data_IF_710135574705
#
_entry.id   IF_710135574705
#
_cell.length_a   1.000
_cell.length_b   1.000
_cell.length_c   1.000
_cell.angle_alpha   90.00
_cell.angle_beta   90.00
_cell.angle_gamma   90.00
#
_symmetry.space_group_name_H-M   'P 1'
#
loop_
_entity.id
_entity.type
_entity.pdbx_description
1 polymer ?
#
# COMPACT_ATOMS: atom_id res chain seq x y z
N UNK A 1 -41.09 -34.01 21.55
CA UNK A 1 -40.63 -32.75 20.17
C UNK A 1 -39.42 -31.51 20.82
N UNK A 2 -39.46 -31.85 22.02
CA UNK A 2 -38.55 -30.47 22.59
C UNK A 2 -37.12 -31.28 22.64
N UNK A 3 -36.84 -32.56 22.60
CA UNK A 3 -35.68 -32.64 22.48
C UNK A 3 -35.00 -32.34 21.24
N UNK A 4 -35.65 -33.22 20.21
CA UNK A 4 -35.51 -33.31 18.63
C UNK A 4 -34.93 -31.96 18.02
N UNK A 5 -36.04 -30.84 18.84
CA UNK A 5 -35.81 -29.30 18.52
C UNK A 5 -34.45 -28.80 18.77
N UNK A 6 -34.00 -29.19 20.15
CA UNK A 6 -32.54 -29.04 20.93
C UNK A 6 -31.48 -29.53 20.51
N UNK A 7 -31.72 -30.58 19.67
CA UNK A 7 -30.41 -31.26 19.10
C UNK A 7 -30.03 -30.88 17.31
N UNK A 8 -31.50 -30.13 16.73
CA UNK A 8 -30.91 -29.70 15.07
C UNK A 8 -30.72 -28.21 15.37
N UNK A 9 -31.28 -27.55 16.26
CA UNK A 9 -30.47 -26.27 16.54
C UNK A 9 -29.22 -26.07 17.20
N UNK A 10 -28.64 -27.38 17.90
CA UNK A 10 -26.96 -27.53 18.29
C UNK A 10 -26.53 -28.01 16.50
N UNK A 11 -27.09 -28.54 15.62
CA UNK A 11 -25.92 -28.63 14.45
C UNK A 11 -25.98 -27.24 13.66
N UNK A 12 -27.27 -26.89 13.94
CA UNK A 12 -27.21 -25.53 13.02
C UNK A 12 -26.05 -24.20 13.48
N UNK A 13 -25.40 -24.46 14.73
CA UNK A 13 -24.25 -23.89 15.39
C UNK A 13 -23.14 -24.21 14.88
N UNK A 14 -23.09 -25.57 14.78
CA UNK A 14 -21.81 -25.62 14.20
C UNK A 14 -21.63 -25.96 12.30
N UNK A 15 -22.83 -25.76 12.03
CA UNK A 15 -22.66 -25.00 10.24
C UNK A 15 -21.96 -23.79 10.35
N UNK A 16 -22.08 -22.80 11.37
CA UNK A 16 -22.12 -21.73 11.63
C UNK A 16 -20.63 -20.88 12.03
N UNK A 17 -19.49 -21.97 12.39
CA UNK A 17 -18.35 -21.93 12.48
C UNK A 17 -17.36 -21.16 11.00
N UNK A 18 -17.43 -20.47 10.52
CA UNK A 18 -16.91 -20.11 9.45
C UNK A 18 -15.74 -20.42 9.90
N UNK A 19 -14.63 -21.35 10.04
CA UNK A 19 -12.60 -21.18 9.92
C UNK A 19 -12.28 -20.23 9.80
N UNK A 20 -12.00 -19.15 10.43
CA UNK A 20 -11.24 -17.60 10.34
C UNK A 20 -9.84 -18.07 9.83
N UNK A 21 -10.22 -18.26 8.51
CA UNK A 21 -8.20 -18.53 8.19
C UNK A 21 -8.07 -17.41 8.73
N UNK A 22 -6.79 -17.84 9.73
CA UNK A 22 -6.05 -16.83 9.95
C UNK A 22 -5.04 -16.51 9.21
N UNK A 23 -4.54 -15.65 8.39
CA UNK A 23 -3.83 -14.92 7.60
C UNK A 23 -1.83 -15.61 7.83
N UNK A 24 -1.97 -16.37 8.49
CA UNK A 24 -0.84 -16.89 9.40
C UNK A 24 0.68 -17.69 8.40
N UNK A 25 1.19 -16.56 7.98
CA UNK A 25 2.16 -16.89 6.74
C UNK A 25 1.81 -16.21 5.67
N UNK A 26 0.97 -15.44 4.55
CA UNK A 26 1.27 -14.92 3.91
C UNK A 26 1.94 -13.85 3.71
N UNK A 27 3.22 -13.72 3.27
CA UNK A 27 3.95 -12.80 2.38
C UNK A 27 3.39 -11.33 1.94
N UNK A 28 3.12 -10.36 2.38
CA UNK A 28 2.70 -9.19 1.89
C UNK A 28 4.23 -8.56 0.87
N UNK A 29 4.10 -8.65 -0.60
CA UNK A 29 4.64 -7.96 -1.58
C UNK A 29 4.18 -6.38 -1.42
N UNK A 30 5.26 -5.39 -1.20
CA UNK A 30 5.14 -4.44 -1.80
C UNK A 30 6.05 -4.13 -3.33
N UNK A 31 5.26 -4.10 -4.18
CA UNK A 31 6.30 -4.06 -5.71
C UNK A 31 6.68 -2.39 -6.00
N UNK A 32 7.69 -2.01 -6.01
CA UNK A 32 8.46 -0.86 -6.88
C UNK A 32 9.45 -0.60 -7.84
N UNK A 33 9.16 0.10 -8.88
CA UNK A 33 10.50 0.86 -9.48
C UNK A 33 11.81 1.25 -8.82
N UNK A 34 12.52 1.00 -9.26
CA UNK A 34 14.01 1.28 -9.03
C UNK A 34 14.49 2.20 -8.60
N UNK A 35 14.07 3.10 -7.62
CA UNK A 35 14.11 4.43 -7.11
C UNK A 35 14.03 4.85 -5.89
N UNK A 36 15.27 5.65 -4.92
CA UNK A 36 15.22 5.61 -4.39
C UNK A 36 13.91 6.45 -3.48
N UNK A 37 13.16 7.57 -3.97
CA UNK A 37 11.83 7.67 -3.30
C UNK A 37 10.87 6.69 -2.95
N UNK A 38 10.81 6.04 -3.98
CA UNK A 38 9.49 4.37 -3.61
C UNK A 38 10.46 3.50 -2.97
N UNK A 39 11.87 3.55 -3.18
CA UNK A 39 12.27 2.65 -1.95
C UNK A 39 11.95 3.22 -0.41
N UNK A 40 12.44 4.58 -0.16
CA UNK A 40 12.05 5.33 1.47
C UNK A 40 10.35 5.03 1.70
N UNK A 41 9.69 5.02 0.91
CA UNK A 41 8.27 5.14 1.08
C UNK A 41 7.71 3.33 1.36
N UNK A 42 8.27 2.54 0.32
CA UNK A 42 8.23 0.91 0.55
C UNK A 42 8.79 0.60 2.13
N UNK A 43 9.91 1.74 2.42
CA UNK A 43 10.72 0.55 3.95
C UNK A 43 9.82 1.44 4.83
N UNK A 44 9.04 2.43 4.56
CA UNK A 44 8.19 3.34 5.81
C UNK A 44 7.25 2.21 5.92
N UNK A 45 6.35 1.87 4.84
CA UNK A 45 5.16 1.34 4.91
C UNK A 45 5.37 -0.25 5.24
N UNK A 46 6.58 -1.36 5.11
CA UNK A 46 6.77 -2.17 5.50
C UNK A 46 7.17 -2.21 7.34
N UNK A 47 7.88 -1.64 7.79
CA UNK A 47 8.29 -1.32 8.62
C UNK A 47 7.03 -0.93 9.40
N UNK A 48 6.04 0.14 9.31
CA UNK A 48 5.02 0.17 10.13
C UNK A 48 4.06 -0.85 10.14
N UNK A 49 3.52 -1.60 8.85
CA UNK A 49 3.05 -2.77 8.76
C UNK A 49 3.43 -4.03 9.85
N UNK A 50 4.65 -4.57 9.44
CA UNK A 50 5.61 -5.15 10.25
C UNK A 50 5.65 -5.04 12.05
N UNK A 51 5.75 -4.08 12.09
CA UNK A 51 6.22 -3.65 13.31
C UNK A 51 4.53 -3.53 14.40
N UNK A 52 3.38 -2.99 13.44
CA UNK A 52 2.03 -2.85 14.32
C UNK A 52 1.49 -3.99 14.11
N UNK A 53 1.54 -4.82 13.54
CA UNK A 53 0.47 -6.04 12.99
C UNK A 53 1.00 -7.74 13.14
N UNK A 54 3.00 -7.49 12.69
CA UNK A 54 3.60 -9.18 12.88
C UNK A 54 3.12 -9.23 11.29
N UNK A 55 2.70 -8.95 10.35
CA UNK A 55 2.75 -8.91 9.04
C UNK A 55 4.03 -9.07 8.48
N UNK A 56 4.85 -10.01 7.90
CA UNK A 56 5.47 -10.38 7.03
C UNK A 56 5.74 -9.52 5.72
N UNK A 57 6.27 -8.60 5.57
CA UNK A 57 6.46 -7.26 4.27
C UNK A 57 7.27 -7.85 3.80
N UNK A 58 7.82 -8.19 2.40
CA UNK A 58 8.97 -8.44 1.17
C UNK A 58 9.28 -7.10 0.18
N UNK A 59 9.95 -6.09 0.40
CA UNK A 59 9.99 -5.30 -0.95
C UNK A 59 10.58 -5.71 -2.47
N UNK A 60 10.01 -5.92 -3.17
CA UNK A 60 10.73 -6.20 -4.37
C UNK A 60 10.28 -5.02 -5.50
N UNK A 61 11.60 -4.83 -6.03
CA UNK A 61 12.09 -4.50 -6.59
C UNK A 61 11.78 -4.63 -8.22
N UNK A 62 11.56 -4.00 -9.48
CA UNK A 62 11.00 -4.55 -10.67
C UNK A 62 11.94 -3.85 -11.49
N UNK A 63 12.29 -4.18 -12.80
CA UNK A 63 13.19 -3.13 -13.61
C UNK A 63 12.40 -2.58 -14.02
N UNK A 64 11.39 -2.32 -14.49
CA UNK A 64 9.84 -1.49 -14.91
C UNK A 64 8.38 -1.58 -14.62
N UNK A 65 7.96 -0.66 -15.03
CA UNK A 65 6.68 -0.85 -14.62
C UNK A 65 5.85 -1.67 -15.71
N UNK A 66 6.03 -2.23 -16.65
CA UNK A 66 5.60 -3.36 -17.28
C UNK A 66 5.99 -4.92 -16.19
N UNK A 67 6.67 -4.95 -15.95
CA UNK A 67 7.15 -6.24 -15.07
C UNK A 67 5.88 -6.09 -13.86
N UNK A 68 6.08 -4.55 -13.29
CA UNK A 68 5.44 -4.43 -11.89
C UNK A 68 4.23 -4.93 -11.91
N UNK A 69 3.69 -3.65 -13.57
CA UNK A 69 1.78 -4.28 -13.76
C UNK A 69 1.76 -5.77 -13.81
N UNK A 70 2.61 -6.38 -14.50
CA UNK A 70 2.44 -8.13 -14.95
C UNK A 70 2.44 -8.76 -13.52
N UNK A 71 3.07 -8.78 -12.30
CA UNK A 71 3.44 -8.67 -10.94
C UNK A 71 2.05 -8.55 -10.19
N UNK A 72 1.18 -7.35 -10.30
CA UNK A 72 0.14 -6.84 -9.44
C UNK A 72 -0.95 -7.91 -10.20
N UNK A 73 -0.99 -8.08 -11.68
CA UNK A 73 -2.07 -8.71 -12.23
C UNK A 73 -2.41 -10.17 -12.06
N UNK A 74 -1.13 -10.80 -11.59
CA UNK A 74 -1.38 -12.43 -11.46
C UNK A 74 -1.25 -12.44 -9.87
N UNK A 75 -1.00 -11.28 -9.15
CA UNK A 75 -1.44 -11.40 -7.30
C UNK A 75 0.39 -11.31 -6.91
N UNK A 76 1.35 -11.34 -7.74
CA UNK A 76 2.27 -11.88 -6.29
C UNK A 76 2.61 -10.04 -6.13
N UNK A 77 1.98 -8.92 -6.04
CA UNK A 77 2.15 -7.89 -6.00
C UNK A 77 0.91 -7.52 -5.00
N UNK A 78 1.61 -6.92 -3.54
CA UNK A 78 -0.58 -6.36 -2.88
C UNK A 78 -0.40 -5.45 -2.79
N UNK A 79 1.04 -4.43 -2.42
CA UNK A 79 0.88 -2.99 -2.57
C UNK A 79 1.65 -2.35 -4.00
N UNK A 80 1.69 -1.36 -4.77
CA UNK A 80 2.61 -0.65 -4.99
C UNK A 80 2.41 0.83 -4.42
N UNK A 81 3.10 1.31 -4.46
CA UNK A 81 3.35 2.72 -4.70
C UNK A 81 3.43 3.68 -5.93
N UNK A 82 2.46 3.97 -5.92
CA UNK A 82 2.29 4.86 -7.48
C UNK A 82 2.17 6.42 -7.59
N UNK A 83 2.83 7.14 -8.28
CA UNK A 83 2.78 8.27 -8.79
C UNK A 83 1.43 8.45 -9.70
N UNK A 84 1.01 10.06 -9.58
CA UNK A 84 0.03 10.18 -10.52
C UNK A 84 0.37 10.26 -12.14
N UNK A 85 1.31 10.69 -12.01
CA UNK A 85 1.76 10.77 -13.71
C UNK A 85 1.98 9.20 -14.49
N UNK A 86 2.65 8.84 -13.64
CA UNK A 86 2.45 7.35 -14.76
C UNK A 86 1.06 6.23 -14.59
N UNK A 87 0.23 6.48 -13.05
CA UNK A 87 -0.83 6.36 -13.40
C UNK A 87 -1.90 6.59 -14.43
N UNK A 88 -1.93 7.95 -14.87
CA UNK A 88 -2.36 8.71 -16.06
C UNK A 88 -1.82 7.93 -16.80
N UNK A 89 -0.86 7.70 -17.11
CA UNK A 89 -0.24 6.99 -18.44
C UNK A 89 -0.27 5.05 -18.44
N UNK A 90 -0.77 4.71 -17.09
CA UNK A 90 -1.33 3.17 -17.55
C UNK A 90 -2.70 3.25 -17.65
N UNK A 91 -3.78 4.33 -17.45
CA UNK A 91 -5.64 4.18 -17.61
C UNK A 91 -5.21 4.94 -18.93
N UNK A 92 -3.88 5.44 -20.10
CA UNK A 92 -4.14 5.90 -21.26
C UNK A 92 -4.97 7.10 -21.40
N UNK A 93 -4.61 8.26 -20.29
CA UNK A 93 -5.58 9.44 -20.22
C UNK A 93 -4.14 10.05 -20.44
N UNK A 94 -4.08 11.50 -20.69
CA UNK A 94 -2.92 12.68 -20.98
C UNK A 94 -2.61 12.91 -19.22
N UNK A 95 -1.65 13.27 -19.69
CA UNK A 95 -0.95 13.94 -18.18
C UNK A 95 -1.91 15.07 -17.87
N UNK A 96 -2.13 14.98 -16.13
CA UNK A 96 -2.94 16.32 -15.59
C UNK A 96 -1.69 16.66 -14.68
N UNK A 97 -1.78 18.39 -14.80
CA UNK A 97 -1.55 18.93 -13.95
C UNK A 97 -1.31 19.70 -12.28
N UNK A 98 -3.09 18.98 -12.39
CA UNK A 98 -3.44 18.79 -10.90
C UNK A 98 -3.14 18.14 -10.33
N UNK A 99 -2.62 17.77 -9.53
CA UNK A 99 -2.38 16.51 -8.83
C UNK A 99 -3.20 16.11 -7.90
N UNK A 100 -4.18 16.97 -7.43
CA UNK A 100 -5.85 16.42 -6.56
C UNK A 100 -6.30 15.82 -8.01
N UNK A 101 -6.70 16.08 -9.02
CA UNK A 101 -7.39 16.06 -10.29
C UNK A 101 -6.94 14.55 -10.48
N UNK A 102 -5.62 14.66 -10.98
CA UNK A 102 -4.96 13.66 -11.45
C UNK A 102 -5.78 12.13 -10.82
N UNK A 103 -4.75 12.19 -9.03
CA UNK A 103 -4.73 11.28 -7.89
C UNK A 103 -6.39 10.69 -7.94
N UNK A 104 -7.79 11.80 -8.31
CA UNK A 104 -9.20 11.09 -8.36
C UNK A 104 -9.29 10.23 -9.65
N UNK A 105 -8.88 10.77 -10.64
CA UNK A 105 -9.19 10.44 -11.66
C UNK A 105 -8.54 8.85 -11.56
N UNK A 106 -7.10 8.77 -11.52
CA UNK A 106 -6.62 7.42 -10.92
C UNK A 106 -6.85 6.51 -9.97
N UNK A 107 -7.51 6.94 -9.11
CA UNK A 107 -8.55 6.52 -8.24
C UNK A 107 -9.52 6.10 -8.66
N UNK A 108 -10.66 5.76 -9.21
CA UNK A 108 -11.47 5.99 -10.05
C UNK A 108 -11.10 4.81 -11.42
N UNK A 109 -10.20 4.73 -12.16
CA UNK A 109 -9.89 4.02 -13.13
C UNK A 109 -9.25 2.99 -12.65
N UNK A 110 -8.82 3.17 -11.66
CA UNK A 110 -7.91 2.09 -11.08
C UNK A 110 -8.84 1.01 -10.46
N UNK A 111 -10.03 1.65 -9.71
CA UNK A 111 -10.79 0.91 -9.04
C UNK A 111 -12.25 0.07 -9.86
N UNK A 112 -12.41 1.08 -11.02
CA UNK A 112 -12.91 0.15 -12.37
C UNK A 112 -12.21 -0.82 -12.94
N UNK A 113 -11.06 -0.67 -13.24
CA UNK A 113 -10.21 -0.93 -14.38
C UNK A 113 -9.70 -2.27 -14.04
N UNK A 114 -8.60 -1.70 -12.95
CA UNK A 114 -7.35 -3.05 -12.46
C UNK A 114 -7.90 -3.54 -10.98
N UNK A 115 -9.02 -3.66 -10.20
CA UNK A 115 -9.32 -4.11 -9.07
C UNK A 115 -8.25 -3.54 -8.14
N UNK A 116 -7.57 -2.29 -8.10
CA UNK A 116 -6.96 -1.60 -7.15
C UNK A 116 -7.31 -0.49 -6.41
N UNK A 117 -6.94 -0.15 -5.72
CA UNK A 117 -7.42 0.94 -4.65
C UNK A 117 -6.12 1.98 -4.39
N UNK A 118 -6.35 2.66 -4.93
CA UNK A 118 -5.83 4.19 -3.88
C UNK A 118 -6.04 4.39 -2.91
N UNK A 119 -4.60 4.68 -1.58
CA UNK A 119 -4.66 4.92 -0.44
C UNK A 119 -4.58 6.46 -0.58
N UNK A 120 -4.80 7.45 0.85
CA UNK A 120 -4.01 8.62 0.73
C UNK A 120 -2.74 8.89 0.14
N UNK A 121 -2.60 9.95 -0.24
CA UNK A 121 -1.70 10.30 -0.58
C UNK A 121 -0.27 10.43 0.46
N UNK A 122 0.73 9.93 0.11
CA UNK A 122 2.19 10.34 1.24
C UNK A 122 2.64 11.63 1.60
N UNK A 123 2.85 11.72 -0.09
CA UNK A 123 3.72 12.78 -0.29
C UNK A 123 3.07 13.59 -1.55
N UNK A 124 3.35 15.13 -1.64
CA UNK A 124 3.48 15.77 -2.99
C UNK A 124 4.47 16.16 -3.41
N UNK A 125 5.28 15.54 -3.91
CA UNK A 125 6.63 16.60 -4.98
C UNK A 125 6.06 17.68 -6.08
N UNK A 126 7.28 18.60 -6.03
CA UNK A 126 7.04 19.39 -7.56
C UNK A 126 7.77 18.95 -8.85
N UNK A 127 6.97 18.72 -9.72
CA UNK A 127 7.75 17.82 -11.32
C UNK A 127 7.81 18.66 -11.89
N UNK A 128 8.20 18.27 -12.74
CA UNK A 128 8.39 19.29 -14.23
C UNK A 128 7.38 20.02 -15.07
N UNK A 129 6.18 19.51 -14.42
CA UNK A 129 5.06 20.14 -15.57
C UNK A 129 3.58 19.94 -14.39
N UNK A 130 4.33 20.28 -12.62
CA UNK A 130 3.24 20.61 -11.68
C UNK A 130 3.60 19.78 -10.78
N UNK A 131 2.54 19.80 -9.43
CA UNK A 131 2.30 18.68 -8.46
C UNK A 131 2.55 17.29 -8.71
N UNK A 132 3.00 16.76 -8.22
CA UNK A 132 2.63 14.88 -8.28
C UNK A 132 2.64 14.24 -6.99
N UNK A 133 1.71 13.59 -7.10
CA UNK A 133 0.96 12.51 -5.95
C UNK A 133 2.02 11.54 -5.85
N UNK A 134 2.48 10.92 -4.44
CA UNK A 134 2.84 9.47 -4.00
C UNK A 134 1.79 8.94 -3.15
N UNK A 135 1.21 7.68 -3.86
CA UNK A 135 0.42 6.80 -2.88
C UNK A 135 0.29 5.75 -2.84
N UNK A 136 0.16 4.94 -1.93
CA UNK A 136 0.19 3.65 -2.17
C UNK A 136 -1.31 2.80 -2.57
N UNK A 137 -1.09 2.03 -3.51
CA UNK A 137 -2.88 1.29 -4.15
C UNK A 137 -2.26 -0.10 -3.82
N UNK A 138 -3.28 -0.66 -3.32
CA UNK A 138 -3.80 -1.96 -2.67
C UNK A 138 -4.12 -2.76 -3.59
N UNK A 139 -4.17 -4.07 -4.08
CA UNK A 139 -4.61 -5.03 -4.45
C UNK A 139 -5.64 -5.40 -3.94
N UNK A 140 -7.45 -5.56 -4.19
CA UNK A 140 -8.56 -5.90 -3.48
C UNK A 140 -8.51 -7.31 -2.81
N UNK A 141 -7.28 -8.04 -3.12
CA UNK A 141 -7.09 -9.42 -2.07
C UNK A 141 -6.52 -9.01 -1.08
N UNK A 142 -5.74 -7.98 -1.30
CA UNK A 142 -4.94 -7.37 0.29
C UNK A 142 -5.70 -6.96 0.98
N UNK A 143 -6.69 -6.01 0.42
CA UNK A 143 -7.81 -4.89 1.43
C UNK A 143 -8.64 -6.29 1.72
N UNK A 144 -8.82 -7.29 1.28
CA UNK A 144 -9.90 -8.24 1.88
C UNK A 144 -9.08 -9.26 2.81
N UNK A 145 -8.00 -9.50 2.46
CA UNK A 145 -7.37 -10.31 3.30
C UNK A 145 -7.38 -9.59 4.67
N UNK A 146 -6.20 -8.16 4.62
CA UNK A 146 -5.80 -6.79 5.77
C UNK A 146 -6.75 -5.78 5.38
N UNK A 147 -7.86 -5.96 6.17
CA UNK A 147 -8.80 -5.08 5.96
C UNK A 147 -8.75 -3.57 7.12
N UNK A 148 -7.66 -3.54 7.65
CA UNK A 148 -7.03 -2.60 8.42
C UNK A 148 -5.93 -2.04 8.38
N UNK A 149 -5.14 -2.68 6.95
CA UNK A 149 -4.04 -1.69 6.41
C UNK A 149 -4.38 -0.39 5.73
N UNK A 150 -5.59 0.07 5.25
CA UNK A 150 -5.96 1.56 4.80
C UNK A 150 -5.63 2.52 5.97
N UNK A 151 -6.42 2.10 7.40
CA UNK A 151 -6.68 2.80 8.22
C UNK A 151 -4.85 3.20 8.97
N UNK A 152 -3.94 1.98 8.70
CA UNK A 152 -2.51 1.98 9.55
C UNK A 152 -1.74 3.05 8.64
N UNK A 153 -1.94 2.46 7.53
CA UNK A 153 -1.05 2.99 6.07
C UNK A 153 -0.96 4.32 6.39
N UNK A 154 -2.75 5.05 6.28
CA UNK A 154 -3.45 6.19 6.28
C UNK A 154 -2.59 7.20 7.04
N UNK A 155 -1.94 6.68 8.57
CA UNK A 155 -1.12 7.41 9.56
C UNK A 155 -0.24 7.88 8.88
N UNK A 156 0.52 7.63 8.01
CA UNK A 156 2.07 8.19 7.03
C UNK A 156 0.98 9.52 6.32
N UNK A 157 0.42 9.55 5.80
CA UNK A 157 -0.54 10.92 5.15
C UNK A 157 -0.26 11.92 5.98
N UNK A 158 -0.09 13.14 5.57
CA UNK A 158 0.36 14.48 6.10
C UNK A 158 1.12 14.61 7.38
N UNK A 159 2.15 13.54 7.45
CA UNK A 159 3.36 13.51 8.41
C UNK A 159 4.16 13.51 7.33
N UNK A 160 4.13 13.07 6.39
CA UNK A 160 5.34 13.45 5.37
C UNK A 160 5.37 14.50 4.55
N UNK A 161 5.73 15.65 5.63
CA UNK A 161 5.81 17.30 4.82
C UNK A 161 6.91 17.52 3.82
N UNK A 162 6.96 18.65 2.84
CA UNK A 162 7.75 18.16 1.49
C UNK A 162 9.15 18.74 1.76
N UNK A 163 9.17 19.07 3.00
CA UNK A 163 10.69 19.77 3.58
C UNK A 163 11.30 18.73 4.69
N UNK A 164 10.60 18.18 5.43
CA UNK A 164 11.05 16.49 6.18
C UNK A 164 11.24 15.48 5.29
N UNK A 165 10.31 15.53 4.53
CA UNK A 165 10.23 14.26 3.66
C UNK A 165 11.71 14.27 2.58
N UNK A 166 11.98 15.51 1.85
CA UNK A 166 13.08 16.28 1.01
C UNK A 166 14.73 15.28 1.72
N UNK A 167 14.23 15.87 3.22
CA UNK A 167 15.65 15.61 4.41
C UNK A 167 16.40 14.35 4.25
N UNK A 168 14.80 13.77 4.30
CA UNK A 168 14.90 11.74 4.60
C UNK A 168 15.57 11.33 3.61
N UNK A 169 15.26 11.58 2.08
CA UNK A 169 15.09 10.88 0.76
C UNK A 169 16.73 11.74 0.41
N UNK A 170 17.03 12.93 0.80
CA UNK A 170 18.53 12.76 0.70
C UNK A 170 19.75 11.83 1.31
N UNK A 171 19.00 11.69 2.79
CA UNK A 171 19.80 10.70 3.93
C UNK A 171 19.74 9.35 3.16
N UNK A 172 19.12 8.82 2.61
CA UNK A 172 18.72 7.41 1.97
C UNK A 172 19.89 7.38 0.84
N UNK A 173 20.18 8.59 -0.04
CA UNK A 173 21.04 8.94 -0.92
C UNK A 173 22.59 9.11 -0.52
N UNK A 174 22.67 9.12 0.86
CA UNK A 174 24.12 9.40 1.73
C UNK A 174 25.11 7.83 1.80
N UNK A 175 24.22 6.74 2.24
CA UNK A 175 24.97 5.37 2.20
C UNK A 175 24.28 4.84 3.22
N UNK A 176 23.38 5.82 3.69
CA UNK A 176 22.26 5.09 5.14
C UNK A 176 21.12 3.90 4.55
N UNK A 177 20.97 2.92 4.95
CA UNK A 177 20.26 1.56 5.06
C UNK A 177 19.08 2.47 5.00
N UNK A 178 18.28 2.25 3.46
CA UNK A 178 16.94 2.53 3.75
C UNK A 178 15.76 2.52 4.56
N UNK A 179 15.70 1.27 5.29
CA UNK A 179 15.11 0.58 6.22
C UNK A 179 15.53 1.10 7.60
N UNK A 180 16.79 1.44 8.15
CA UNK A 180 16.95 2.69 9.23
C UNK A 180 16.58 3.75 9.11
N UNK A 181 16.79 4.55 8.19
CA UNK A 181 16.16 6.36 7.77
C UNK A 181 14.41 5.81 8.04
N UNK A 182 13.88 4.89 7.77
CA UNK A 182 12.38 4.72 7.65
C UNK A 182 11.91 4.27 9.24
N UNK A 183 12.70 3.52 9.43
CA UNK A 183 12.15 3.12 11.40
C UNK A 183 12.84 4.40 12.28
N UNK A 184 13.45 4.63 12.05
CA UNK A 184 13.92 5.94 12.99
C UNK A 184 13.03 6.89 12.53
N UNK A 185 12.71 7.58 11.62
CA UNK A 185 11.95 8.11 11.14
C UNK A 185 10.24 8.38 11.97
N UNK A 186 9.79 7.00 11.72
CA UNK A 186 8.64 6.16 12.38
C UNK A 186 8.64 6.41 13.70
N UNK A 187 9.57 5.67 14.02
CA UNK A 187 9.99 5.51 16.02
C UNK A 187 9.79 7.66 16.19
N UNK A 188 10.53 8.55 15.43
CA UNK A 188 10.20 9.89 15.83
C UNK A 188 8.48 10.62 15.94
N UNK A 189 8.13 9.92 15.31
CA UNK A 189 6.56 9.85 15.39
C UNK A 189 5.69 9.14 16.28
N UNK A 190 6.34 8.66 16.92
CA UNK A 190 5.44 7.58 17.74
C UNK A 190 4.59 6.54 17.35
N UNK A 191 4.85 6.01 15.83
CA UNK A 191 4.07 5.44 14.82
C UNK A 191 4.77 3.55 15.12
N UNK A 192 5.40 3.84 15.84
CA UNK A 192 6.18 2.18 15.94
C UNK A 192 7.21 2.86 17.67
#
# INVERSE_FOLDING_TARGET
MRRSFFLLLMLLVLVLNQTAHACVGKILNIGIPNSANEQLLAEMIATLVTERTGTTVKIIVYKDERELYKAVKKGDVGILIENTDHAMKMVAKPRESNAKTAYETAKSEYRKNLNLVWLDPLVSANGAAGSIYYAPVLSLDTLSNLPALPKLINKLSGILKEDAYAKLLKSVKSDDKPRKVARDFLKSKKLI
#
